data_IF_285935028994
#
_entry.id   IF_285935028994
#
_cell.length_a   1.000
_cell.length_b   1.000
_cell.length_c   1.000
_cell.angle_alpha   90.00
_cell.angle_beta   90.00
_cell.angle_gamma   90.00
#
_symmetry.space_group_name_H-M   'P 1'
#
loop_
_entity.id
_entity.type
_entity.pdbx_description
1 polymer ?
#
# COMPACT_ATOMS: atom_id res chain seq x y z
N UNK A 1 -14.15 -20.67 30.24
CA UNK A 1 -13.98 -19.40 29.95
C UNK A 1 -14.69 -18.06 29.31
N UNK A 2 -14.61 -16.80 30.61
CA UNK A 2 -15.15 -15.95 30.18
C UNK A 2 -14.14 -14.68 28.79
N UNK A 3 -14.69 -14.52 28.15
CA UNK A 3 -14.47 -13.59 26.74
C UNK A 3 -13.48 -12.41 27.19
N UNK A 4 -14.17 -11.61 28.55
CA UNK A 4 -13.06 -10.57 29.07
C UNK A 4 -11.62 -10.79 29.65
N UNK A 5 -11.43 -12.18 29.99
CA UNK A 5 -10.46 -12.65 31.01
C UNK A 5 -9.39 -12.59 29.52
N UNK A 6 -10.09 -13.39 28.51
CA UNK A 6 -9.34 -13.08 27.34
C UNK A 6 -8.70 -11.89 26.82
N UNK A 7 -9.78 -10.94 26.60
CA UNK A 7 -9.75 -10.11 26.16
C UNK A 7 -8.63 -8.69 27.06
N UNK A 8 -8.35 -9.48 28.22
CA UNK A 8 -7.90 -8.56 29.06
C UNK A 8 -6.28 -9.21 28.59
N UNK A 9 -6.16 -10.52 28.62
CA UNK A 9 -4.62 -10.99 28.27
C UNK A 9 -4.29 -9.79 27.13
N UNK A 10 -5.07 -9.75 25.91
CA UNK A 10 -4.32 -9.62 24.94
C UNK A 10 -4.12 -7.84 24.98
N UNK A 11 -4.72 -7.16 25.85
CA UNK A 11 -4.51 -6.07 26.63
C UNK A 11 -3.37 -6.15 27.13
N UNK A 12 -3.04 -7.00 27.49
CA UNK A 12 -1.70 -6.87 28.55
C UNK A 12 -0.78 -6.57 27.51
N UNK A 13 -0.78 -7.68 26.65
CA UNK A 13 0.63 -7.73 25.62
C UNK A 13 0.60 -7.01 24.98
N UNK A 14 -0.79 -6.08 24.48
CA UNK A 14 -0.24 -5.00 23.63
C UNK A 14 0.29 -4.12 24.62
N UNK A 15 0.14 -3.88 26.34
CA UNK A 15 0.66 -2.85 26.55
C UNK A 15 2.59 -3.09 26.89
N UNK A 16 2.76 -4.55 26.43
CA UNK A 16 4.37 -4.99 26.21
C UNK A 16 4.91 -4.55 25.61
N UNK A 17 4.28 -4.95 24.24
CA UNK A 17 4.37 -4.91 22.71
C UNK A 17 3.89 -2.82 22.22
N UNK A 18 3.82 -2.00 23.25
CA UNK A 18 3.40 -0.76 22.56
C UNK A 18 4.14 -0.28 21.66
N UNK A 19 5.32 -0.42 22.01
CA UNK A 19 6.47 0.00 20.27
C UNK A 19 5.97 -0.14 19.11
N UNK A 20 5.89 -2.17 18.91
CA UNK A 20 5.51 -2.87 17.69
C UNK A 20 3.99 -2.02 17.43
N UNK A 21 3.27 -2.03 18.79
CA UNK A 21 1.52 -1.62 18.02
C UNK A 21 1.12 -0.32 17.55
N UNK A 22 2.44 0.78 18.11
CA UNK A 22 2.35 2.16 17.97
C UNK A 22 3.28 2.38 16.77
N UNK A 23 4.10 1.17 16.10
CA UNK A 23 4.56 1.41 14.62
C UNK A 23 3.77 0.89 13.95
N UNK A 24 2.73 -0.02 14.02
CA UNK A 24 2.21 -0.88 13.18
C UNK A 24 0.89 0.01 13.23
N UNK A 25 0.11 0.58 13.86
CA UNK A 25 -0.85 1.40 14.23
C UNK A 25 -1.31 2.71 13.79
N UNK A 26 -0.03 3.26 13.89
CA UNK A 26 0.39 4.48 13.71
C UNK A 26 1.54 5.10 12.96
N UNK A 27 2.53 4.53 12.83
CA UNK A 27 3.11 5.31 11.83
C UNK A 27 3.38 4.60 10.53
N UNK A 28 3.41 3.09 10.36
CA UNK A 28 2.93 2.46 8.53
C UNK A 28 1.32 3.39 8.62
N UNK A 29 -0.12 3.45 9.10
CA UNK A 29 -0.95 4.22 8.35
C UNK A 29 -0.25 6.08 7.98
N UNK A 30 0.44 6.48 8.79
CA UNK A 30 0.88 7.51 8.90
C UNK A 30 2.15 7.83 7.58
N UNK A 31 2.21 6.64 6.81
CA UNK A 31 3.56 6.69 6.19
C UNK A 31 2.72 6.52 4.65
N UNK A 32 1.63 5.62 4.82
CA UNK A 32 0.95 6.14 3.65
C UNK A 32 0.25 7.46 3.52
N UNK A 33 -0.07 7.56 4.21
CA UNK A 33 -1.15 9.04 4.12
C UNK A 33 0.00 9.76 3.68
N UNK A 34 0.83 9.48 4.41
CA UNK A 34 2.16 11.06 3.46
C UNK A 34 2.69 10.10 2.19
N UNK A 35 2.74 9.22 1.97
CA UNK A 35 2.92 8.80 0.33
C UNK A 35 1.68 9.09 -0.73
N UNK A 36 0.68 9.09 -0.36
CA UNK A 36 -0.59 9.79 -1.23
C UNK A 36 -0.29 11.29 -1.82
N UNK A 37 0.77 11.92 -1.43
CA UNK A 37 1.26 13.20 -1.68
C UNK A 37 1.91 13.19 -2.67
N UNK A 38 2.84 11.98 -3.02
CA UNK A 38 3.78 11.79 -3.97
C UNK A 38 3.35 11.09 -5.25
N UNK A 39 1.73 11.32 -5.37
CA UNK A 39 1.25 10.16 -6.40
C UNK A 39 0.61 11.40 -7.28
N UNK A 40 1.05 12.74 -6.83
CA UNK A 40 0.09 14.03 -8.22
C UNK A 40 1.04 14.27 -8.92
N UNK A 41 2.04 13.50 -9.45
CA UNK A 41 2.67 14.18 -10.76
C UNK A 41 2.88 13.22 -11.82
N UNK A 42 2.19 11.93 -11.60
CA UNK A 42 2.18 11.00 -12.50
C UNK A 42 1.25 11.28 -14.01
N UNK A 43 2.10 11.74 -14.95
CA UNK A 43 1.38 12.34 -16.27
C UNK A 43 1.30 10.65 -16.65
N UNK A 44 -0.09 10.59 -17.03
CA UNK A 44 -0.51 9.08 -17.99
C UNK A 44 0.21 9.51 -19.54
N UNK A 45 0.53 8.47 -20.46
CA UNK A 45 1.21 8.72 -22.01
C UNK A 45 -0.42 8.14 -22.87
N UNK A 46 -0.97 8.96 -23.71
CA UNK A 46 -1.80 8.24 -24.88
C UNK A 46 -3.04 8.22 -24.07
N UNK A 47 -3.46 9.44 -23.46
CA UNK A 47 -4.78 9.59 -22.95
C UNK A 47 -5.88 9.43 -24.04
N UNK A 48 -6.40 9.03 -24.20
CA UNK A 48 -7.96 8.78 -25.17
C UNK A 48 -8.48 9.96 -24.93
N UNK A 49 -8.89 11.23 -25.78
CA UNK A 49 -9.57 12.57 -25.91
C UNK A 49 -10.52 12.63 -27.01
N UNK A 50 -11.86 12.60 -26.90
CA UNK A 50 -12.53 13.14 -27.91
C UNK A 50 -12.33 14.40 -28.70
N UNK A 51 -12.10 14.87 -29.86
CA UNK A 51 -11.93 15.69 -30.61
C UNK A 51 -13.14 16.02 -31.25
N UNK A 52 -14.01 17.34 -30.98
CA UNK A 52 -15.58 17.35 -31.39
C UNK A 52 -15.43 18.91 -31.85
N UNK A 53 -16.70 19.17 -32.99
CA UNK A 53 -17.15 20.42 -32.80
C UNK A 53 -17.62 21.00 -32.30
N UNK A 54 -17.47 22.49 -32.14
CA UNK A 54 -18.59 23.24 -31.39
C UNK A 54 -19.76 23.09 -31.59
N UNK A 55 -19.75 23.94 -33.53
CA UNK A 55 -20.85 23.73 -33.90
C UNK A 55 -20.88 23.12 -35.60
N UNK A 56 -21.92 23.02 -36.67
CA UNK A 56 -21.68 22.13 -37.54
C UNK A 56 -20.61 23.56 -38.95
N UNK A 57 -19.63 24.66 -38.41
CA UNK A 57 -19.40 25.65 -39.61
C UNK A 57 -17.62 24.77 -39.10
N UNK A 58 -17.36 23.90 -37.97
CA UNK A 58 -16.45 23.60 -38.10
C UNK A 58 -15.95 22.24 -39.11
N UNK A 59 -15.12 22.70 -39.94
CA UNK A 59 -14.78 21.28 -41.16
C UNK A 59 -14.24 20.34 -40.63
N UNK A 60 -14.32 19.10 -41.25
CA UNK A 60 -13.57 17.91 -40.67
C UNK A 60 -12.19 17.96 -40.26
N UNK A 61 -11.18 18.83 -41.70
CA UNK A 61 -10.10 19.15 -41.95
C UNK A 61 -9.25 19.59 -40.40
N UNK A 62 -10.16 21.06 -39.97
CA UNK A 62 -9.89 21.55 -38.97
C UNK A 62 -10.09 20.56 -37.50
N UNK A 63 -10.98 19.68 -37.58
CA UNK A 63 -10.80 18.63 -36.70
C UNK A 63 -9.95 17.64 -36.54
N UNK A 64 -9.42 17.54 -37.75
CA UNK A 64 -8.14 16.19 -37.98
C UNK A 64 -7.03 17.33 -37.89
N UNK A 65 -6.60 18.17 -38.14
CA UNK A 65 -5.66 18.81 -37.60
C UNK A 65 -5.55 18.99 -36.11
N UNK A 66 -6.44 20.11 -35.82
CA UNK A 66 -6.48 19.68 -33.95
C UNK A 66 -6.18 18.60 -33.75
N UNK A 67 -6.72 17.25 -33.83
CA UNK A 67 -6.00 16.07 -33.50
C UNK A 67 -4.42 15.67 -33.30
N UNK A 68 -4.36 15.83 -34.94
CA UNK A 68 -2.95 15.65 -35.51
C UNK A 68 -2.01 16.21 -34.31
N UNK A 69 -2.30 17.46 -33.98
CA UNK A 69 -1.57 18.35 -33.11
C UNK A 69 -1.26 17.60 -31.70
N UNK A 70 -2.16 17.74 -31.11
CA UNK A 70 -2.42 16.84 -29.84
C UNK A 70 -2.04 15.11 -29.55
N UNK A 71 -1.68 14.81 -30.56
CA UNK A 71 -1.54 13.00 -31.35
C UNK A 71 -0.61 12.83 -29.95
N UNK A 72 0.43 14.02 -30.41
CA UNK A 72 1.82 13.81 -29.79
C UNK A 72 1.78 13.22 -27.95
N UNK A 73 1.10 13.54 -27.74
CA UNK A 73 1.01 13.05 -25.80
C UNK A 73 -0.78 12.86 -25.41
N UNK A 74 -1.59 12.57 -26.36
CA UNK A 74 -3.03 12.31 -26.31
C UNK A 74 -2.84 10.60 -27.29
N UNK A 75 -4.39 10.20 -27.35
CA UNK A 75 -4.67 9.23 -28.39
C UNK A 75 -5.91 10.27 -28.96
N UNK A 76 -5.93 10.92 -29.70
CA UNK A 76 -7.12 12.03 -29.89
C UNK A 76 -8.03 10.97 -31.27
N UNK A 77 -9.45 10.92 -30.72
CA UNK A 77 -10.82 10.71 -31.15
C UNK A 77 -11.65 11.26 -32.11
N UNK A 78 -11.87 11.66 -33.14
CA UNK A 78 -13.14 12.47 -34.02
C UNK A 78 -14.38 11.75 -33.49
N UNK A 79 -14.97 12.72 -32.88
CA UNK A 79 -16.47 12.13 -32.58
C UNK A 79 -17.47 13.06 -33.30
N UNK A 80 -18.18 12.12 -34.14
CA UNK A 80 -19.11 12.84 -35.05
C UNK A 80 -19.98 13.73 -34.56
N UNK A 81 -20.29 14.12 -33.63
CA UNK A 81 -21.06 15.08 -32.43
C UNK A 81 -20.61 14.69 -31.16
N UNK A 82 -21.20 16.45 -30.34
CA UNK A 82 -20.91 16.66 -28.94
C UNK A 82 -22.02 15.65 -28.04
N UNK A 83 -22.63 14.96 -28.53
CA UNK A 83 -23.73 14.08 -28.10
C UNK A 83 -22.64 12.75 -28.19
N UNK A 84 -22.07 12.49 -29.09
CA UNK A 84 -21.20 11.50 -29.14
C UNK A 84 -19.96 11.27 -28.22
N UNK A 85 -19.61 12.41 -28.27
CA UNK A 85 -18.36 12.35 -27.24
C UNK A 85 -18.00 12.75 -26.06
N UNK A 86 -19.69 13.06 -25.60
CA UNK A 86 -20.39 13.11 -24.10
C UNK A 86 -20.67 11.31 -23.78
N UNK A 87 -20.98 10.57 -24.33
CA UNK A 87 -21.14 9.41 -24.47
C UNK A 87 -20.34 8.72 -24.49
N UNK A 88 -19.23 8.79 -25.45
CA UNK A 88 -17.88 8.19 -25.11
C UNK A 88 -16.86 8.89 -23.57
N UNK A 89 -17.09 9.88 -22.84
CA UNK A 89 -16.54 10.47 -21.82
C UNK A 89 -17.56 9.11 -20.55
N UNK A 90 -18.53 9.55 -20.82
CA UNK A 90 -19.78 8.73 -19.55
C UNK A 90 -19.77 7.66 -19.93
N UNK A 91 -18.65 6.89 -20.70
CA UNK A 91 -18.37 5.11 -20.89
C UNK A 91 -16.51 5.32 -20.51
N UNK A 92 -15.97 5.85 -20.38
CA UNK A 92 -14.63 6.25 -20.03
C UNK A 92 -13.86 5.54 -21.24
N UNK A 93 -14.37 6.04 -22.14
CA UNK A 93 -13.77 5.20 -23.53
C UNK A 93 -12.83 6.75 -24.16
N UNK A 94 -13.25 7.60 -23.51
CA UNK A 94 -12.24 8.87 -23.81
C UNK A 94 -12.23 9.65 -21.95
N UNK A 95 -11.02 10.13 -21.81
CA UNK A 95 -10.55 10.70 -20.45
C UNK A 95 -11.27 12.33 -20.63
N UNK A 96 -11.64 13.05 -21.84
CA UNK A 96 -11.47 14.11 -22.02
C UNK A 96 -12.33 14.60 -23.40
N UNK A 97 -12.89 16.03 -23.40
CA UNK A 97 -13.09 16.13 -24.79
C UNK A 97 -12.64 18.01 -24.94
N UNK A 98 -12.16 17.61 -26.34
CA UNK A 98 -11.73 18.74 -27.13
C UNK A 98 -12.92 19.54 -28.13
N UNK A 99 -13.42 20.10 -27.58
CA UNK A 99 -14.31 20.88 -28.11
C UNK A 99 -13.78 22.11 -28.96
N UNK A 100 -13.31 22.17 -30.36
CA UNK A 100 -13.20 22.99 -31.33
C UNK A 100 -14.17 23.89 -32.21
N UNK A 101 -14.06 25.44 -31.33
CA UNK A 101 -14.52 26.17 -32.11
C UNK A 101 -14.27 26.88 -33.80
N UNK A 102 -15.37 27.18 -34.55
CA UNK A 102 -14.85 27.72 -36.38
C UNK A 102 -13.62 28.59 -36.17
N UNK A 103 -13.31 28.33 -37.34
CA UNK A 103 -11.88 29.35 -37.57
C UNK A 103 -10.45 28.65 -36.70
N UNK A 104 -11.09 27.42 -35.99
CA UNK A 104 -9.59 27.30 -35.01
C UNK A 104 -7.80 27.15 -36.08
N UNK A 105 -8.47 27.10 -36.81
CA UNK A 105 -6.61 27.45 -37.88
C UNK A 105 -6.56 28.50 -38.62
N UNK A 106 -7.33 29.36 -38.57
CA UNK A 106 -6.86 30.20 -39.15
C UNK A 106 -6.09 31.56 -38.26
N UNK A 107 -5.02 31.87 -39.19
CA UNK A 107 -4.24 32.95 -38.67
C UNK A 107 -4.68 34.01 -38.03
N UNK A 108 -4.34 34.08 -36.90
CA UNK A 108 -4.16 35.83 -36.41
C UNK A 108 -5.90 36.11 -35.68
N UNK A 109 -6.75 35.06 -35.28
CA UNK A 109 -8.16 34.83 -34.85
C UNK A 109 -7.66 34.88 -33.58
N UNK A 110 -8.32 35.13 -32.59
CA UNK A 110 -8.45 34.75 -31.14
C UNK A 110 -9.71 33.57 -30.78
N UNK A 111 -9.03 32.69 -30.46
CA UNK A 111 -9.91 31.21 -30.28
C UNK A 111 -9.89 30.95 -29.26
N UNK A 112 -10.92 30.43 -28.50
CA UNK A 112 -11.05 29.93 -26.90
C UNK A 112 -11.35 28.22 -27.42
N UNK A 113 -10.43 26.89 -27.67
CA UNK A 113 -10.75 25.87 -27.17
C UNK A 113 -11.34 25.49 -25.72
N UNK A 114 -12.02 24.74 -25.66
CA UNK A 114 -13.13 24.63 -24.64
C UNK A 114 -12.26 22.72 -24.60
N UNK A 115 -11.51 22.43 -23.50
CA UNK A 115 -11.09 21.14 -22.91
C UNK A 115 -11.60 20.49 -21.52
N UNK A 116 -13.22 19.83 -21.54
CA UNK A 116 -13.89 19.18 -21.04
C UNK A 116 -13.15 18.24 -20.46
N UNK A 117 -13.34 17.81 -18.93
CA UNK A 117 -13.18 16.75 -18.46
C UNK A 117 -14.04 16.29 -17.38
N UNK A 118 -14.56 14.92 -17.18
CA UNK A 118 -15.40 14.42 -16.30
C UNK A 118 -14.37 14.58 -14.91
N UNK A 119 -15.11 15.51 -13.62
CA UNK A 119 -14.68 15.59 -12.59
C UNK A 119 -14.42 13.79 -11.62
N UNK A 120 -15.17 12.79 -12.20
CA UNK A 120 -15.12 11.54 -11.78
C UNK A 120 -14.23 10.47 -11.66
N UNK A 121 -13.44 10.92 -13.00
CA UNK A 121 -12.33 10.39 -13.61
C UNK A 121 -10.82 11.13 -12.93
N UNK A 122 -11.22 10.89 -11.38
CA UNK A 122 -10.24 10.85 -10.33
C UNK A 122 -8.52 10.79 -11.29
N UNK A 123 -8.17 9.80 -11.15
CA UNK A 123 -6.41 10.15 -11.75
C UNK A 123 -6.67 11.16 -12.84
N UNK A 124 -7.05 11.87 -13.74
CA UNK A 124 -6.74 12.43 -14.78
C UNK A 124 -7.05 13.85 -14.04
N UNK A 125 -8.15 13.92 -13.42
CA UNK A 125 -8.20 15.65 -13.26
C UNK A 125 -6.54 16.47 -12.84
N UNK A 126 -6.08 16.35 -11.90
CA UNK A 126 -4.78 16.76 -11.80
C UNK A 126 -3.95 16.56 -13.23
N UNK A 127 -3.98 15.67 -13.62
CA UNK A 127 -2.50 15.75 -14.92
C UNK A 127 -3.57 16.47 -16.40
N UNK A 128 -4.72 16.32 -16.00
CA UNK A 128 -5.47 17.33 -17.10
C UNK A 128 -4.95 18.58 -17.47
N UNK A 129 -4.56 19.37 -15.93
CA UNK A 129 -4.37 20.25 -16.23
C UNK A 129 -2.95 20.72 -16.95
N UNK A 130 -1.74 19.86 -17.00
CA UNK A 130 -1.15 19.44 -17.71
C UNK A 130 -1.55 19.45 -19.32
N UNK A 131 -2.00 18.77 -19.54
CA UNK A 131 -2.69 18.34 -20.92
C UNK A 131 -3.01 19.98 -21.32
N UNK A 132 -4.10 20.85 -20.30
CA UNK A 132 -4.10 22.13 -20.96
C UNK A 132 -3.47 22.85 -21.56
N UNK A 133 -2.63 22.90 -20.46
CA UNK A 133 -1.13 24.14 -20.77
C UNK A 133 -0.21 23.32 -22.23
N UNK A 134 -0.28 22.02 -22.22
CA UNK A 134 0.68 21.45 -23.49
C UNK A 134 -0.54 21.99 -24.87
N UNK A 135 -1.09 21.49 -24.53
CA UNK A 135 -2.75 21.79 -26.09
C UNK A 135 -2.25 23.47 -26.11
N UNK A 136 -2.28 24.59 -25.08
CA UNK A 136 -2.44 25.94 -25.15
C UNK A 136 -1.04 26.01 -26.06
N UNK A 137 0.11 25.24 -25.17
CA UNK A 137 1.41 25.75 -26.12
C UNK A 137 1.85 25.04 -27.59
N UNK A 138 1.11 23.85 -27.98
CA UNK A 138 1.59 23.25 -29.21
C UNK A 138 0.29 23.85 -30.40
N UNK A 139 -1.25 23.90 -29.85
CA UNK A 139 -2.38 25.29 -30.73
C UNK A 139 -1.38 26.34 -31.14
N UNK A 140 -1.06 27.36 -29.81
CA UNK A 140 -0.69 28.67 -29.99
C UNK A 140 0.41 28.85 -31.18
N UNK A 141 2.05 27.32 -30.98
CA UNK A 141 2.59 27.66 -31.64
C UNK A 141 2.86 27.18 -33.04
N UNK A 142 1.48 26.60 -33.69
CA UNK A 142 1.02 26.21 -35.12
C UNK A 142 0.64 26.80 -35.65
N UNK A 143 -0.26 27.97 -35.14
CA UNK A 143 -1.40 28.59 -36.12
C UNK A 143 -1.26 30.49 -35.41
N UNK A 144 0.11 30.26 -35.12
CA UNK A 144 0.58 31.90 -35.01
C UNK A 144 -0.72 32.94 -34.40
N UNK A 145 -1.52 32.49 -33.38
CA UNK A 145 -3.29 32.80 -33.42
C UNK A 145 -3.10 32.93 -31.39
N UNK A 146 -3.70 33.98 -31.01
CA UNK A 146 -3.50 33.80 -29.86
C UNK A 146 -5.16 32.89 -29.23
N UNK A 147 -4.43 31.60 -29.05
CA UNK A 147 -5.38 30.76 -28.54
C UNK A 147 -5.65 30.12 -26.98
N UNK A 148 -6.46 30.37 -26.59
CA UNK A 148 -6.94 30.32 -25.27
C UNK A 148 -6.79 28.74 -25.17
N UNK A 149 -6.86 27.91 -24.20
CA UNK A 149 -7.10 26.31 -23.75
C UNK A 149 -8.20 26.87 -22.49
N UNK A 150 -9.64 26.50 -22.50
CA UNK A 150 -10.48 26.49 -21.17
C UNK A 150 -10.54 25.33 -20.78
N UNK A 151 -9.92 25.14 -19.50
CA UNK A 151 -10.57 23.51 -19.01
C UNK A 151 -11.81 23.96 -18.10
N UNK A 152 -12.88 22.90 -18.61
CA UNK A 152 -14.32 22.78 -17.73
C UNK A 152 -14.31 21.86 -17.51
N UNK A 153 -14.44 21.42 -15.92
CA UNK A 153 -14.80 20.27 -15.04
C UNK A 153 -16.25 19.68 -15.48
N UNK A 154 -16.63 19.09 -15.82
CA UNK A 154 -18.67 18.43 -15.23
C UNK A 154 -18.37 17.64 -13.84
N UNK A 155 -19.41 17.82 -13.45
CA UNK A 155 -19.21 17.15 -12.28
C UNK A 155 -18.38 17.69 -10.51
N UNK A 156 -18.67 16.74 -9.70
CA UNK A 156 -17.70 16.84 -8.71
C UNK A 156 -16.56 16.78 -8.82
N UNK A 157 -15.35 17.64 -8.29
CA UNK A 157 -14.45 17.60 -8.45
C UNK A 157 -13.47 16.56 -7.17
N UNK A 158 -12.81 15.76 -7.57
CA UNK A 158 -12.78 14.87 -6.86
C UNK A 158 -10.52 14.85 -7.00
N UNK A 159 -10.01 14.90 -5.83
CA UNK A 159 -8.91 14.92 -5.97
C UNK A 159 -8.29 13.47 -5.90
N UNK A 160 -7.17 13.15 -6.19
CA UNK A 160 -6.08 11.84 -6.66
C UNK A 160 -5.91 11.34 -5.32
N UNK A 161 -5.87 12.17 -4.46
CA UNK A 161 -5.32 11.67 -2.94
C UNK A 161 -6.64 11.05 -2.25
N UNK A 162 -7.45 11.88 -2.25
CA UNK A 162 -9.00 11.33 -1.83
C UNK A 162 -9.85 10.02 -2.38
N UNK A 163 -9.16 9.91 -3.86
CA UNK A 163 -9.24 8.94 -4.26
C UNK A 163 -8.69 7.11 -3.80
N UNK A 164 -7.49 7.78 -3.42
CA UNK A 164 -6.59 6.65 -2.96
C UNK A 164 -6.86 6.23 -1.60
N UNK A 165 -7.24 7.42 -0.90
CA UNK A 165 -7.10 7.05 0.56
C UNK A 165 -7.97 5.75 0.63
N UNK A 166 -9.72 5.49 0.60
CA UNK A 166 -9.89 4.30 0.99
C UNK A 166 -8.92 2.97 0.30
N UNK A 167 -8.27 3.38 -0.38
CA UNK A 167 -7.99 2.16 -1.18
C UNK A 167 -6.73 1.74 -0.74
N UNK A 168 -5.74 2.95 0.25
CA UNK A 168 -4.98 2.73 0.94
C UNK A 168 -5.10 2.10 2.35
N UNK A 169 -6.12 2.57 2.85
CA UNK A 169 -7.17 1.98 4.28
C UNK A 169 -7.44 0.50 3.80
N UNK A 170 -7.62 0.25 2.42
CA UNK A 170 -8.35 -1.44 2.34
C UNK A 170 -6.80 -2.34 2.36
N UNK A 171 -5.86 -1.57 1.33
CA UNK A 171 -4.36 -2.43 1.41
C UNK A 171 -4.19 -2.45 2.78
N UNK A 172 -4.17 -1.48 3.87
CA UNK A 172 -3.46 -1.79 5.32
C UNK A 172 -4.34 -2.66 5.67
N UNK A 173 -5.74 -2.60 5.81
CA UNK A 173 -6.35 -3.99 6.27
C UNK A 173 -6.11 -5.34 5.91
N UNK A 174 -5.84 -5.25 4.52
CA UNK A 174 -5.61 -6.48 3.97
C UNK A 174 -3.65 -7.25 4.39
N UNK A 175 -2.92 -5.98 4.71
CA UNK A 175 -1.67 -6.33 5.23
C UNK A 175 -1.18 -6.51 6.58
N UNK A 176 -2.67 -5.84 7.37
CA UNK A 176 -2.86 -5.93 8.49
C UNK A 176 -3.37 -7.01 9.09
N UNK A 177 -4.30 -7.60 8.43
CA UNK A 177 -5.13 -9.09 8.55
C UNK A 177 -3.99 -10.20 8.34
N UNK A 178 -3.61 -9.80 7.42
CA UNK A 178 -2.42 -11.69 7.08
C UNK A 178 -1.02 -11.52 7.55
N UNK A 179 -0.09 -10.18 8.37
CA UNK A 179 0.86 -9.77 9.53
C UNK A 179 0.42 -10.28 10.63
N UNK A 180 -0.46 -9.70 11.17
CA UNK A 180 -0.90 -9.59 12.54
C UNK A 180 -1.74 -11.07 13.36
N UNK A 181 -2.37 -11.49 12.57
CA UNK A 181 -2.99 -12.15 12.49
C UNK A 181 -2.12 -13.73 12.57
N UNK A 182 -1.47 -14.37 11.76
CA UNK A 182 -1.03 -15.46 11.28
C UNK A 182 0.31 -15.36 12.75
N UNK A 183 0.74 -14.29 13.02
CA UNK A 183 1.84 -13.95 13.87
C UNK A 183 1.59 -14.09 15.79
N UNK A 184 -0.02 -13.68 16.00
CA UNK A 184 -0.79 -14.06 17.25
C UNK A 184 -1.05 -15.37 17.36
N UNK A 185 -1.64 -15.89 15.89
CA UNK A 185 -1.15 -17.16 16.37
C UNK A 185 -0.54 -18.21 16.39
N UNK A 186 0.13 -17.83 15.79
CA UNK A 186 2.35 -18.34 15.80
C UNK A 186 2.67 -18.78 17.18
N UNK A 187 2.41 -17.70 17.90
CA UNK A 187 3.09 -17.61 19.24
C UNK A 187 2.09 -18.29 20.54
N UNK A 188 0.93 -18.72 20.02
CA UNK A 188 0.10 -19.23 21.09
C UNK A 188 -0.06 -20.92 20.09
N UNK A 189 0.81 -21.18 19.34
CA UNK A 189 0.74 -22.86 18.81
C UNK A 189 1.24 -23.75 19.53
N UNK A 190 2.16 -23.74 20.39
CA UNK A 190 2.39 -24.48 21.93
C UNK A 190 0.70 -25.02 22.53
N UNK A 191 0.60 -23.86 23.10
CA UNK A 191 -1.11 -24.09 23.78
C UNK A 191 -2.24 -24.22 23.39
N UNK A 192 -2.24 -24.02 21.60
CA UNK A 192 -2.88 -24.60 20.68
C UNK A 192 -3.68 -26.20 20.83
N UNK A 193 -2.70 -26.81 20.70
CA UNK A 193 -2.45 -28.52 20.99
C UNK A 193 -3.34 -28.73 22.69
N UNK A 194 -3.18 -28.18 23.47
CA UNK A 194 -3.61 -28.05 24.98
C UNK A 194 -5.18 -27.48 24.58
N UNK A 195 -5.30 -26.57 24.37
CA UNK A 195 -6.62 -25.84 24.04
C UNK A 195 -7.84 -26.36 23.24
N UNK A 196 -7.11 -27.16 22.59
CA UNK A 196 -8.07 -28.06 21.97
C UNK A 196 -8.64 -29.79 22.54
N UNK A 197 -8.21 -29.85 23.55
CA UNK A 197 -8.82 -30.53 24.45
C UNK A 197 -9.52 -30.41 25.55
N UNK A 198 -8.97 -29.35 25.54
CA UNK A 198 -9.65 -28.73 27.26
C UNK A 198 -10.59 -27.09 26.93
N UNK A 199 -10.65 -26.65 26.23
CA UNK A 199 -11.29 -25.55 25.93
C UNK A 199 -11.92 -25.09 24.49
N UNK A 200 -13.08 -24.35 24.00
CA UNK A 200 -13.64 -24.00 23.02
C UNK A 200 -12.51 -23.26 22.35
N UNK A 201 -11.89 -24.01 21.20
CA UNK A 201 -10.89 -23.29 20.51
C UNK A 201 -11.86 -22.19 19.29
N UNK A 202 -13.15 -21.96 19.65
CA UNK A 202 -14.18 -20.92 19.47
C UNK A 202 -13.85 -19.62 19.82
N UNK A 203 -14.35 -19.39 21.24
CA UNK A 203 -14.06 -18.45 22.33
C UNK A 203 -12.84 -17.82 22.07
N UNK A 204 -11.17 -18.44 22.33
CA UNK A 204 -10.01 -18.17 21.60
C UNK A 204 -9.66 -17.25 20.55
N UNK A 205 -10.28 -17.77 19.28
CA UNK A 205 -10.27 -17.36 18.22
C UNK A 205 -11.14 -15.97 17.76
N UNK A 206 -12.32 -15.73 18.23
CA UNK A 206 -13.35 -15.15 19.03
C UNK A 206 -13.01 -13.51 19.33
N UNK A 207 -11.75 -13.88 21.00
CA UNK A 207 -11.69 -12.96 21.39
C UNK A 207 -10.33 -12.36 20.70
N UNK A 208 -9.04 -13.37 20.01
CA UNK A 208 -8.56 -12.48 19.03
C UNK A 208 -8.62 -11.73 17.70
N UNK A 209 -9.95 -12.01 17.16
CA UNK A 209 -10.42 -11.33 16.16
C UNK A 209 -11.06 -10.24 16.54
N UNK A 210 -12.11 -10.26 18.03
CA UNK A 210 -12.34 -8.69 18.55
C UNK A 210 -11.55 -7.92 18.91
N UNK A 211 -10.59 -8.46 19.57
CA UNK A 211 -9.16 -7.79 19.88
C UNK A 211 -8.35 -6.78 18.67
N UNK A 212 -7.82 -7.78 17.10
CA UNK A 212 -8.05 -7.36 16.54
C UNK A 212 -8.53 -6.30 15.28
N UNK A 213 -10.11 -6.80 15.45
CA UNK A 213 -10.52 -5.93 14.88
C UNK A 213 -10.73 -4.39 15.76
N UNK A 214 -10.57 -4.22 17.07
CA UNK A 214 -10.35 -2.93 17.66
C UNK A 214 -9.18 -2.49 17.37
N UNK A 215 -8.06 -3.66 17.14
CA UNK A 215 -7.06 -2.59 16.90
C UNK A 215 -7.15 -2.12 15.54
N UNK A 216 -7.59 -2.57 14.76
CA UNK A 216 -8.22 -1.33 13.13
C UNK A 216 -8.74 -0.54 13.45
N UNK A 217 -9.35 -0.20 14.30
CA UNK A 217 -9.89 0.92 14.97
C UNK A 217 -8.61 1.65 14.90
N UNK A 218 -7.41 2.10 15.03
CA UNK A 218 -6.22 3.04 15.08
C UNK A 218 -6.11 3.58 14.17
N UNK A 219 -5.63 2.98 12.66
CA UNK A 219 -5.41 3.12 11.45
C UNK A 219 -6.29 4.00 10.75
N UNK A 220 -7.57 3.60 11.47
CA UNK A 220 -8.86 4.21 10.68
C UNK A 220 -9.04 5.78 11.32
N UNK A 221 -8.45 5.93 12.57
CA UNK A 221 -8.43 7.28 13.51
C UNK A 221 -7.47 7.66 12.58
N UNK A 222 -6.22 7.46 12.48
CA UNK A 222 -5.50 7.93 12.28
C UNK A 222 -5.41 8.36 10.52
N UNK A 223 -6.06 7.76 9.48
CA UNK A 223 -6.11 8.24 8.46
C UNK A 223 -7.45 9.63 8.70
N UNK A 224 -8.61 8.88 9.12
CA UNK A 224 -9.49 10.14 9.47
C UNK A 224 -8.85 11.56 10.16
N UNK A 225 -8.00 11.34 11.22
CA UNK A 225 -7.11 12.89 11.01
C UNK A 225 -6.37 13.86 9.87
N UNK A 226 -5.33 12.48 9.33
CA UNK A 226 -5.16 12.90 8.06
C UNK A 226 -5.92 13.46 7.35
N UNK A 227 -7.36 12.76 6.99
CA UNK A 227 -8.28 13.13 6.38
C UNK A 227 -8.72 15.12 6.44
N UNK A 228 -8.95 14.96 8.05
CA UNK A 228 -9.37 16.24 8.49
C UNK A 228 -8.29 17.65 8.09
N UNK A 229 -6.68 16.94 8.96
CA UNK A 229 -5.70 17.87 8.60
C UNK A 229 -5.18 18.22 6.97
N UNK A 230 -4.94 17.50 5.93
CA UNK A 230 -5.14 17.95 4.81
C UNK A 230 -6.40 18.83 3.55
N UNK A 231 -7.62 18.43 4.44
CA UNK A 231 -9.10 19.32 4.18
C UNK A 231 -9.34 18.00 3.27
N UNK A 232 -9.75 17.22 3.46
CA UNK A 232 -9.92 16.16 1.85
C UNK A 232 -11.68 16.10 2.57
N UNK A 233 -12.59 16.24 1.28
CA UNK A 233 -13.94 16.02 1.67
C UNK A 233 -14.33 14.41 1.53
N UNK A 234 -13.99 13.60 2.39
CA UNK A 234 -14.13 12.56 2.18
C UNK A 234 -14.62 11.64 3.74
N UNK A 235 -15.58 11.05 3.83
CA UNK A 235 -16.25 10.48 4.83
C UNK A 235 -16.28 9.47 5.35
N UNK A 236 -14.64 9.89 6.26
CA UNK A 236 -13.95 8.24 6.45
C UNK A 236 -14.39 7.87 7.59
N UNK A 237 -15.75 8.31 8.42
CA UNK A 237 -16.62 7.96 9.21
C UNK A 237 -17.61 7.22 8.95
N UNK A 238 -17.97 7.47 7.35
CA UNK A 238 -19.20 6.96 7.23
C UNK A 238 -19.79 5.26 7.56
N UNK A 239 -20.84 4.95 8.69
CA UNK A 239 -20.86 3.79 9.27
C UNK A 239 -21.16 2.56 7.83
N UNK A 240 -21.30 2.54 6.94
CA UNK A 240 -21.62 1.52 5.71
C UNK A 240 -20.18 1.52 5.28
N UNK A 241 -18.81 2.36 5.15
CA UNK A 241 -18.02 2.08 4.58
C UNK A 241 -17.03 1.69 5.77
N UNK A 242 -17.62 1.73 6.60
CA UNK A 242 -16.72 1.34 8.01
C UNK A 242 -17.13 -0.45 8.06
N UNK A 243 -18.66 0.03 8.19
CA UNK A 243 -18.72 -1.75 8.32
C UNK A 243 -18.25 -2.92 7.36
N UNK A 244 -18.37 -2.40 5.75
CA UNK A 244 -17.49 -2.91 4.86
C UNK A 244 -16.23 -3.16 5.23
N UNK A 245 -15.20 -2.18 5.53
CA UNK A 245 -14.05 -2.25 5.81
C UNK A 245 -13.89 -3.68 6.87
N UNK A 246 -14.63 -3.61 8.10
CA UNK A 246 -14.11 -4.15 9.20
C UNK A 246 -14.84 -5.85 8.80
N UNK A 247 -16.16 -6.16 7.60
CA UNK A 247 -16.72 -7.23 7.25
C UNK A 247 -15.07 -7.70 6.36
N UNK A 248 -14.73 -7.38 5.82
CA UNK A 248 -13.59 -7.23 5.35
C UNK A 248 -12.36 -7.61 5.90
N UNK A 249 -12.29 -6.87 6.32
CA UNK A 249 -10.79 -7.63 7.50
C UNK A 249 -11.11 -8.31 8.23
N UNK A 250 -12.08 -8.90 8.87
CA UNK A 250 -12.72 -10.31 9.38
C UNK A 250 -12.86 -11.37 8.41
N UNK A 251 -13.33 -11.48 7.20
CA UNK A 251 -12.76 -12.00 6.43
C UNK A 251 -12.13 -12.83 6.19
N UNK A 252 -10.66 -11.70 5.71
CA UNK A 252 -9.67 -12.03 5.79
C UNK A 252 -8.73 -12.73 7.10
N UNK A 253 -9.32 -12.16 8.09
CA UNK A 253 -8.39 -12.44 9.25
C UNK A 253 -9.00 -13.93 9.55
N UNK A 254 -10.41 -14.38 9.18
CA UNK A 254 -10.69 -15.76 9.58
C UNK A 254 -10.07 -16.82 8.16
N UNK A 255 -9.72 -15.91 6.58
CA UNK A 255 -8.94 -17.20 5.98
C UNK A 255 -7.67 -17.60 6.43
N UNK A 256 -6.78 -16.19 6.78
CA UNK A 256 -5.13 -16.17 7.19
C UNK A 256 -5.50 -17.23 8.30
N UNK A 257 -6.61 -16.89 9.44
CA UNK A 257 -6.73 -18.26 10.58
C UNK A 257 -6.69 -19.63 10.08
N UNK A 258 -7.57 -19.88 9.24
CA UNK A 258 -7.79 -21.17 8.34
C UNK A 258 -6.30 -22.07 8.06
N UNK A 259 -6.09 -20.46 6.95
CA UNK A 259 -4.53 -21.42 6.67
C UNK A 259 -3.54 -21.58 7.52
N UNK A 260 -3.43 -21.11 8.76
CA UNK A 260 -2.47 -21.54 9.67
C UNK A 260 -2.78 -22.11 10.38
N UNK A 261 -4.49 -22.74 10.86
CA UNK A 261 -4.95 -23.84 11.69
C UNK A 261 -4.01 -25.25 10.55
N UNK A 262 -4.64 -25.33 9.34
CA UNK A 262 -4.43 -26.38 7.97
C UNK A 262 -2.34 -26.32 8.20
N UNK A 263 -2.05 -25.28 7.98
CA UNK A 263 -0.36 -25.44 8.10
C UNK A 263 0.66 -25.99 9.53
N UNK A 264 -0.31 -26.01 10.52
CA UNK A 264 0.05 -26.28 11.55
C UNK A 264 -0.54 -27.49 11.86
N UNK A 265 -1.39 -27.93 11.68
CA UNK A 265 -1.94 -29.73 11.82
C UNK A 265 -1.21 -30.44 10.58
N UNK A 266 -0.21 -29.88 9.53
CA UNK A 266 0.30 -30.21 8.65
C UNK A 266 1.33 -30.66 9.27
N UNK A 267 2.14 -30.08 10.01
CA UNK A 267 3.13 -30.54 10.89
C UNK A 267 3.40 -31.33 11.85
N UNK A 268 2.41 -31.65 12.47
CA UNK A 268 1.88 -33.01 13.25
C UNK A 268 1.67 -33.99 12.76
N UNK A 269 1.46 -34.32 11.15
CA UNK A 269 1.37 -35.86 11.00
C UNK A 269 2.29 -36.13 9.68
N UNK A 270 4.00 -36.15 9.77
CA UNK A 270 4.90 -36.14 9.15
C UNK A 270 4.80 -37.80 8.70
N UNK A 271 4.94 -38.33 9.66
CA UNK A 271 4.86 -39.81 10.30
C UNK A 271 3.57 -40.72 9.76
N UNK A 272 2.79 -40.41 9.65
CA UNK A 272 1.50 -40.89 9.44
C UNK A 272 1.61 -41.30 7.71
N UNK A 273 2.03 -41.00 6.94
CA UNK A 273 2.11 -41.00 5.69
C UNK A 273 3.17 -41.79 4.77
N UNK A 274 4.17 -41.63 6.09
CA UNK A 274 5.46 -42.05 4.92
C UNK A 274 6.34 -43.32 6.13
N UNK A 275 5.14 -43.86 6.63
CA UNK A 275 6.00 -45.25 7.44
C UNK A 275 6.15 -46.23 6.25
N UNK A 276 7.35 -45.82 5.98
CA UNK A 276 7.57 -47.14 4.96
C UNK A 276 7.99 -48.21 5.70
N UNK A 277 8.08 -49.29 4.75
CA UNK A 277 8.24 -50.85 5.69
C UNK A 277 9.84 -51.20 5.87
N UNK A 278 10.31 -50.07 6.89
CA UNK A 278 11.97 -50.35 7.04
C UNK A 278 12.17 -51.27 8.20
N UNK A 279 10.90 -51.71 8.23
CA UNK A 279 11.19 -53.29 9.43
C UNK A 279 12.23 -54.76 9.01
N UNK A 280 13.03 -54.12 8.14
CA UNK A 280 14.23 -54.84 7.64
C UNK A 280 15.90 -54.56 7.90
N UNK A 281 16.10 -53.99 9.20
CA UNK A 281 17.27 -53.91 9.51
C UNK A 281 17.50 -54.24 10.93
N UNK A 282 16.72 -54.79 11.51
CA UNK A 282 17.28 -55.19 12.93
C UNK A 282 17.95 -56.40 12.58
N UNK A 283 19.35 -56.51 12.83
CA UNK A 283 20.03 -57.76 12.34
C UNK A 283 21.17 -57.56 12.33
N UNK A 284 21.84 -56.90 13.57
CA UNK A 284 23.67 -57.27 13.45
C UNK A 284 23.77 -56.53 15.69
N UNK A 285 23.43 -58.03 16.04
CA UNK A 285 23.80 -57.47 17.54
C UNK A 285 25.66 -57.01 17.47
N UNK A 286 25.74 -55.94 18.03
CA UNK A 286 27.12 -55.78 18.36
C UNK A 286 28.00 -56.39 19.47
N UNK A 287 28.86 -57.56 19.51
CA UNK A 287 29.53 -58.07 20.28
C UNK A 287 30.50 -57.57 20.98
N UNK A 288 30.65 -56.34 21.19
CA UNK A 288 31.80 -55.88 21.72
C UNK A 288 31.80 -54.74 22.95
N UNK A 289 30.80 -54.39 23.06
CA UNK A 289 30.63 -53.95 24.11
C UNK A 289 31.11 -53.65 25.74
N UNK A 290 32.17 -54.58 26.10
CA UNK A 290 32.85 -54.68 27.02
C UNK A 290 32.20 -53.45 28.10
N UNK A 291 31.97 -54.26 29.24
CA UNK A 291 32.15 -54.23 30.56
C UNK A 291 33.26 -53.21 31.57
N UNK A 292 33.11 -51.92 31.85
CA UNK A 292 33.69 -51.25 32.64
C UNK A 292 32.98 -50.17 33.22
N UNK A 293 32.15 -50.60 34.55
CA UNK A 293 31.79 -49.95 35.04
C UNK A 293 32.50 -50.32 36.73
N UNK A 294 33.50 -50.13 36.40
CA UNK A 294 34.31 -50.23 38.35
C UNK A 294 33.55 -49.23 38.88
N UNK A 295 33.02 -49.62 39.85
CA UNK A 295 32.73 -48.79 41.20
C UNK A 295 33.80 -47.78 41.81
N UNK A 296 33.74 -47.00 42.11
CA UNK A 296 34.66 -46.08 43.75
C UNK A 296 33.67 -45.77 43.80
N UNK A 297 33.37 -46.00 44.45
CA UNK A 297 32.99 -45.29 46.22
C UNK A 297 33.94 -44.63 46.77
N UNK A 298 34.02 -43.87 47.61
CA UNK A 298 34.75 -43.34 48.87
C UNK A 298 35.53 -41.85 48.88
N UNK A 299 35.11 -41.09 49.28
CA UNK A 299 35.90 -40.35 50.59
C UNK A 299 36.92 -39.51 50.40
N UNK A 300 36.96 -38.29 50.68
CA UNK A 300 37.86 -37.28 51.11
C UNK A 300 37.14 -35.75 51.01
N UNK A 301 37.04 -34.99 52.24
CA UNK A 301 37.87 -34.01 52.62
C UNK A 301 38.58 -32.56 51.65
N UNK A 302 38.75 -31.50 52.21
CA UNK A 302 38.40 -31.05 52.48
C UNK A 302 38.01 -30.06 53.04
N UNK A 303 37.56 -28.72 53.56
CA UNK A 303 38.58 -26.96 53.42
C UNK A 303 39.78 -26.67 52.60
N UNK A 304 38.87 -25.79 51.68
CA UNK A 304 40.05 -24.67 51.80
C UNK A 304 39.08 -23.29 51.31
N UNK A 305 38.99 -22.67 52.31
CA UNK A 305 38.84 -21.30 51.86
C UNK A 305 39.91 -20.64 51.21
N UNK A 306 39.60 -19.62 50.38
CA UNK A 306 41.01 -18.81 49.92
C UNK A 306 39.53 -17.48 49.12
N UNK A 307 39.79 -16.54 50.08
CA UNK A 307 39.61 -15.17 50.17
C UNK A 307 40.80 -14.52 48.52
N UNK A 308 40.44 -13.97 47.56
CA UNK A 308 41.29 -12.91 47.10
C UNK A 308 41.33 -13.27 45.10
N UNK A 309 40.53 -11.81 45.32
CA UNK A 309 41.48 -10.76 44.58
C UNK A 309 41.74 -10.92 43.05
N UNK A 310 41.33 -10.36 41.69
CA UNK A 310 41.78 -10.03 40.56
C UNK A 310 40.77 -9.51 39.79
N UNK A 311 40.04 -7.97 39.71
CA UNK A 311 40.25 -7.05 39.02
C UNK A 311 41.41 -7.65 37.82
N UNK A 312 40.64 -7.08 36.52
CA UNK A 312 41.44 -7.39 35.50
C UNK A 312 40.93 -6.81 34.39
N UNK A 313 41.58 -5.97 33.41
CA UNK A 313 41.26 -4.74 32.89
C UNK A 313 40.28 -4.81 31.14
N UNK A 314 39.48 -3.56 31.41
CA UNK A 314 38.85 -3.14 30.28
C UNK A 314 39.61 -3.81 28.93
N UNK A 315 39.43 -4.11 27.99
CA UNK A 315 40.09 -3.99 26.24
C UNK A 315 38.94 -2.63 25.89
N UNK A 316 39.71 -1.52 25.81
CA UNK A 316 39.44 -0.54 24.88
C UNK A 316 40.09 -1.39 23.13
N UNK A 317 38.90 -0.70 22.60
CA UNK A 317 39.55 -1.49 20.89
C UNK A 317 39.72 0.11 20.10
N UNK A 318 40.26 0.28 19.43
CA UNK A 318 40.45 1.26 18.66
C UNK A 318 39.17 2.32 18.15
N UNK A 319 39.33 3.21 17.68
CA UNK A 319 38.71 4.40 17.68
C UNK A 319 39.29 4.49 15.72
N UNK A 320 38.37 4.55 14.87
CA UNK A 320 38.13 4.36 13.37
C UNK A 320 38.40 5.77 13.49
N UNK A 321 38.86 6.16 12.47
CA UNK A 321 39.09 8.00 12.19
C UNK A 321 38.01 8.18 11.40
N UNK A 322 37.75 9.46 11.71
CA UNK A 322 36.77 10.50 11.20
C UNK A 322 37.06 10.97 9.45
N UNK A 323 36.23 10.10 8.69
CA UNK A 323 36.35 10.34 6.98
C UNK A 323 35.60 11.76 6.81
N UNK A 324 36.16 12.92 7.04
CA UNK A 324 36.03 14.18 6.93
C UNK A 324 36.54 14.62 5.62
N UNK A 325 36.02 15.02 4.42
CA UNK A 325 36.22 15.57 3.08
C UNK A 325 35.69 15.21 1.57
N UNK A 326 35.20 16.02 0.83
CA UNK A 326 35.57 16.13 -0.60
C UNK A 326 33.69 16.46 -0.56
N UNK A 327 33.35 18.33 -1.12
CA UNK A 327 33.86 19.17 -1.72
C UNK A 327 32.09 18.82 -2.63
N UNK A 328 32.14 20.11 -2.69
CA UNK A 328 30.97 20.76 -4.05
C UNK A 328 31.74 20.52 -5.06
N UNK A 329 30.88 20.00 -5.68
CA UNK A 329 30.42 20.41 -7.05
C UNK A 329 28.99 20.91 -7.06
N UNK A 330 28.52 22.09 -7.45
CA UNK A 330 28.00 23.11 -8.38
C UNK A 330 28.12 22.82 -9.82
N UNK A 331 26.89 22.56 -10.20
CA UNK A 331 26.93 22.61 -12.12
C UNK A 331 26.18 23.10 -12.10
N UNK A 332 26.21 24.80 -12.40
CA UNK A 332 26.26 24.77 -13.80
C UNK A 332 24.96 24.47 -14.37
N UNK A 333 24.06 25.60 -14.83
CA UNK A 333 24.14 27.12 -15.07
C UNK A 333 25.16 27.63 -16.00
N UNK A 334 24.89 27.30 -17.58
CA UNK A 334 25.02 28.14 -18.70
C UNK A 334 24.72 26.89 -19.65
N UNK A 335 23.76 27.30 -20.49
CA UNK A 335 23.08 28.09 -21.57
C UNK A 335 21.95 28.33 -22.11
N UNK A 336 21.14 29.33 -22.07
CA UNK A 336 20.13 29.44 -23.29
C UNK A 336 20.71 31.18 -23.37
N UNK A 337 21.02 31.23 -24.67
CA UNK A 337 21.08 32.22 -25.46
C UNK A 337 21.40 32.22 -26.92
N UNK A 338 20.40 32.59 -27.60
CA UNK A 338 20.70 32.88 -29.50
C UNK A 338 20.35 31.92 -29.99
N UNK A 339 19.36 31.73 -31.24
CA UNK A 339 18.56 33.12 -32.10
C UNK A 339 16.97 32.72 -32.21
#
# INVERSE_FOLDING_TARGET
MSLVALLRKELHWSKRNVLVVLFLVVLIPVFFAGTSLLFQDVLPRNVPVAVVAEDDSVTDEELETVAQTIDSFTNPRVAGSRQAAKRQLERESVYGIVTVPPDATTEGAEVQVTFTVDGSIVPFQSPSQVYQRLMEFYLDGLYDSDLTVEQRVDGERLDLNEYLFPTFLMAFAIFFAFTSVPYVFRREAAVMDRLRFETSLEAVVASKLVFLSTLLAGPIIVFHVANVYYGYGIDSLDPAGLAVLVLTFLLLATFATTVMVLALGARVSPGLFFDGPDDYRRGSPDPLRDDHRQEHDAQGREHHDVSGLARGPRRTGPALPARTGGRNRALQEECIGGE
#
